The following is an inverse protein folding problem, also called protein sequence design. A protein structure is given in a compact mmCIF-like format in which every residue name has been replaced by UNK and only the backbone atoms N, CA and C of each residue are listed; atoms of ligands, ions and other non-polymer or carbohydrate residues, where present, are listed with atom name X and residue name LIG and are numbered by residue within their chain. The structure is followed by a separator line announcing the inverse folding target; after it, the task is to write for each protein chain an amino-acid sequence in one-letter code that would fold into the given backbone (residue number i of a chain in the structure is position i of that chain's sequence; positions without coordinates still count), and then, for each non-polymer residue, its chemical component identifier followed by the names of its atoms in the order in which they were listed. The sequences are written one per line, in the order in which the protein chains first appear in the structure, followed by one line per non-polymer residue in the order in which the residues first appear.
data_IF_121811081101
#
_entry.id   IF_121811081101
#
_cell.length_a   1.000
_cell.length_b   1.000
_cell.length_c   1.000
_cell.angle_alpha   90.00
_cell.angle_beta   90.00
_cell.angle_gamma   90.00
#
_symmetry.space_group_name_H-M   'P 1'
#
loop_
_entity.id
_entity.type
_entity.pdbx_description
1 polymer ?
#
# COMPACT_ATOMS: atom_id res chain seq x y z
N UNK A 1 -21.83 11.29 33.49
CA UNK A 1 -21.00 12.20 32.54
C UNK A 1 -19.64 12.01 32.16
N UNK A 2 -19.58 11.57 30.49
CA UNK A 2 -18.39 11.06 30.25
C UNK A 2 -17.24 12.18 30.12
N UNK A 3 -16.28 11.77 30.53
CA UNK A 3 -15.09 12.89 30.47
C UNK A 3 -14.55 13.05 29.02
N UNK A 4 -14.01 14.57 29.22
CA UNK A 4 -13.54 15.06 27.90
C UNK A 4 -12.53 14.06 27.04
N UNK A 5 -11.55 13.37 28.01
CA UNK A 5 -10.95 12.78 27.65
C UNK A 5 -11.65 11.35 27.23
N UNK A 6 -12.45 11.06 28.13
CA UNK A 6 -13.20 9.40 27.37
C UNK A 6 -13.52 9.91 25.87
N UNK A 7 -14.16 10.32 26.15
CA UNK A 7 -15.25 11.02 24.50
C UNK A 7 -13.95 11.30 23.50
N UNK A 8 -12.68 11.73 23.36
CA UNK A 8 -12.04 11.36 22.49
C UNK A 8 -10.82 10.01 22.38
N UNK A 9 -11.03 9.38 23.26
CA UNK A 9 -10.19 7.93 22.99
C UNK A 9 -11.93 7.29 22.51
N UNK A 10 -12.43 7.35 22.75
CA UNK A 10 -13.86 6.66 22.24
C UNK A 10 -14.59 7.08 20.53
N UNK A 11 -13.97 8.53 20.41
CA UNK A 11 -13.87 9.17 18.96
C UNK A 11 -12.92 8.96 17.96
N UNK A 12 -11.66 8.40 18.76
CA UNK A 12 -10.58 7.63 17.90
C UNK A 12 -10.95 6.21 17.80
N UNK A 13 -11.24 5.71 18.40
CA UNK A 13 -11.51 4.07 18.47
C UNK A 13 -12.84 3.96 17.57
N UNK A 14 -13.72 4.55 17.08
CA UNK A 14 -14.90 4.36 16.87
C UNK A 14 -14.11 4.73 14.93
N UNK A 15 -13.47 5.89 14.65
CA UNK A 15 -12.51 6.40 13.46
C UNK A 15 -12.00 5.44 12.81
N UNK A 16 -11.31 4.67 13.81
CA UNK A 16 -10.44 3.27 13.66
C UNK A 16 -11.78 1.95 12.98
N UNK A 17 -12.48 2.04 13.38
CA UNK A 17 -13.29 0.88 13.33
C UNK A 17 -13.99 1.54 11.97
N UNK A 18 -14.23 2.50 11.70
CA UNK A 18 -14.84 3.00 10.42
C UNK A 18 -13.96 3.17 9.48
N UNK A 19 -12.84 3.03 9.64
CA UNK A 19 -11.68 2.93 8.54
C UNK A 19 -10.93 1.90 8.09
N UNK A 20 -11.76 0.94 8.99
CA UNK A 20 -10.70 -0.37 9.18
C UNK A 20 -11.01 -1.42 7.76
N UNK A 21 -10.38 -1.99 7.27
CA UNK A 21 -10.48 -3.32 6.25
C UNK A 21 -10.04 -4.51 7.17
N UNK A 22 -10.41 -5.39 6.59
CA UNK A 22 -10.05 -6.88 7.58
C UNK A 22 -8.94 -7.09 6.57
N UNK A 23 -7.60 -7.16 7.23
CA UNK A 23 -6.30 -7.55 6.91
C UNK A 23 -6.54 -9.33 6.10
N UNK A 24 -6.95 -10.04 7.04
CA UNK A 24 -7.17 -11.44 7.00
C UNK A 24 -7.58 -12.01 5.13
N UNK A 25 -8.79 -10.43 4.77
CA UNK A 25 -9.09 -10.55 3.58
C UNK A 25 -8.03 -10.26 2.64
N UNK A 26 -6.84 -9.37 2.18
CA UNK A 26 -6.44 -8.74 1.55
C UNK A 26 -5.73 -10.30 0.97
N UNK A 27 -5.45 -10.30 -0.33
CA UNK A 27 -5.10 -11.47 -1.13
C UNK A 27 -3.53 -11.37 -1.19
N UNK A 28 -2.71 -11.26 -0.17
CA UNK A 28 -1.36 -11.00 -0.12
C UNK A 28 -0.22 -12.04 -1.29
N UNK A 29 -0.79 -12.72 -1.40
CA UNK A 29 0.11 -13.32 -3.33
C UNK A 29 -0.18 -12.40 -4.27
N UNK A 30 -0.83 -11.58 -4.25
CA UNK A 30 -1.30 -10.87 -5.69
C UNK A 30 -0.36 -9.19 -5.19
N UNK A 31 0.13 -9.23 -3.91
CA UNK A 31 1.14 -7.89 -4.09
C UNK A 31 2.63 -8.19 -4.46
N UNK A 32 3.55 -7.02 -4.50
CA UNK A 32 4.68 -7.25 -4.68
C UNK A 32 5.06 -7.24 -3.10
N UNK A 33 5.90 -8.14 -2.76
CA UNK A 33 6.39 -7.92 -1.26
C UNK A 33 8.17 -7.48 -0.79
N UNK A 34 8.12 -6.28 0.07
CA UNK A 34 9.46 -6.06 -0.03
C UNK A 34 9.28 -6.33 1.76
N UNK A 35 10.53 -6.59 1.71
CA UNK A 35 11.26 -6.92 3.33
C UNK A 35 12.54 -6.04 3.53
N UNK A 36 12.07 -4.77 4.69
CA UNK A 36 13.41 -4.19 5.43
C UNK A 36 13.74 -4.62 6.81
N UNK A 37 14.86 -4.75 7.04
CA UNK A 37 15.57 -5.33 8.45
C UNK A 37 14.72 -6.63 8.53
N UNK A 38 14.23 -6.60 10.56
CA UNK A 38 13.30 -8.02 10.61
C UNK A 38 11.89 -8.15 10.09
N UNK A 39 11.45 -7.25 9.66
CA UNK A 39 9.91 -7.11 8.71
C UNK A 39 8.79 -7.20 9.35
N UNK A 40 9.06 -7.40 10.43
CA UNK A 40 7.91 -7.74 11.86
C UNK A 40 6.97 -6.64 11.78
N UNK A 41 6.81 -5.66 11.43
CA UNK A 41 5.71 -4.39 11.31
C UNK A 41 5.35 -4.64 9.67
N UNK A 42 4.20 -4.16 9.50
CA UNK A 42 3.60 -4.82 8.33
C UNK A 42 2.82 -3.50 7.39
N UNK A 43 2.90 -3.04 6.58
CA UNK A 43 2.20 -2.57 5.91
C UNK A 43 1.58 -2.93 4.46
N UNK A 44 0.06 -2.46 3.96
CA UNK A 44 -0.21 -3.43 2.75
C UNK A 44 -0.49 -1.43 1.87
N UNK A 45 -0.09 -1.20 0.40
CA UNK A 45 -0.30 -0.17 0.45
C UNK A 45 -1.15 -0.23 -1.29
N UNK A 46 -1.78 -0.06 -1.55
CA UNK A 46 -2.27 0.65 -3.04
C UNK A 46 -1.82 1.57 -3.70
N UNK A 47 -1.65 1.49 -4.89
CA UNK A 47 -0.27 2.69 -5.19
C UNK A 47 -0.31 2.39 -7.17
N UNK A 48 -0.64 3.51 -8.07
CA UNK A 48 -0.14 3.35 -8.77
C UNK A 48 0.92 3.92 -9.68
N UNK A 49 1.76 3.36 -10.45
CA UNK A 49 2.88 3.71 -10.90
C UNK A 49 3.07 5.25 -11.49
N UNK A 50 1.90 5.67 -11.72
CA UNK A 50 2.35 6.93 -12.48
C UNK A 50 1.22 8.49 -11.35
N UNK A 51 1.31 7.85 -10.35
CA UNK A 51 0.83 8.57 -9.25
C UNK A 51 1.50 9.90 -8.78
N UNK A 52 1.59 11.12 -8.86
CA UNK A 52 2.81 11.91 -7.80
C UNK A 52 2.71 11.49 -6.79
N UNK A 53 1.30 11.10 -5.99
CA UNK A 53 1.41 11.04 -4.35
C UNK A 53 2.13 9.43 -4.25
N UNK A 54 1.73 8.69 -5.18
CA UNK A 54 2.22 7.75 -4.67
C UNK A 54 3.73 7.74 -5.00
N UNK A 55 4.19 8.35 -5.88
CA UNK A 55 5.85 8.25 -5.83
C UNK A 55 6.16 9.03 -4.53
N UNK A 56 5.68 9.89 -4.12
CA UNK A 56 6.09 10.38 -3.06
C UNK A 56 6.03 9.61 -1.58
N UNK A 57 4.81 8.91 -1.55
CA UNK A 57 4.69 8.01 -0.57
C UNK A 57 5.85 7.16 -0.72
N UNK A 58 6.11 6.36 -2.00
CA UNK A 58 7.71 5.60 -2.42
C UNK A 58 8.82 6.03 -1.56
N UNK A 59 8.94 7.12 -1.56
CA UNK A 59 10.42 7.69 -0.88
C UNK A 59 9.90 7.95 0.97
N UNK A 60 8.82 8.29 0.91
CA UNK A 60 8.16 7.89 2.94
C UNK A 60 8.98 6.31 3.18
N UNK A 61 8.32 5.79 2.61
CA UNK A 61 8.19 3.76 2.98
C UNK A 61 9.71 3.51 3.07
N UNK A 62 10.61 4.12 1.73
CA UNK A 62 12.11 4.21 2.11
C UNK A 62 12.98 4.39 3.16
N UNK A 63 12.20 5.19 4.08
CA UNK A 63 13.05 5.86 5.35
C UNK A 63 12.65 4.87 6.50
N UNK A 64 11.73 4.08 6.23
CA UNK A 64 11.14 3.20 7.24
C UNK A 64 11.95 1.64 7.13
N UNK A 65 11.89 1.05 8.31
CA UNK A 65 12.74 -0.06 8.88
C UNK A 65 12.31 -0.98 9.52
N UNK A 66 12.16 -2.18 9.71
CA UNK A 66 11.94 -3.53 10.39
C UNK A 66 10.68 -3.48 10.07
N UNK A 67 10.01 -3.69 8.62
CA UNK A 67 8.57 -3.20 7.85
C UNK A 67 8.62 -4.75 6.92
N UNK A 68 7.61 -4.87 6.74
CA UNK A 68 7.07 -6.19 5.61
C UNK A 68 6.18 -5.32 5.04
N UNK A 69 6.50 -4.56 3.41
CA UNK A 69 5.48 -4.38 2.80
C UNK A 69 4.97 -4.54 1.61
N UNK A 70 3.54 -4.74 1.95
CA UNK A 70 2.94 -5.44 0.51
C UNK A 70 2.48 -4.37 -0.45
N UNK A 71 2.54 -4.44 -1.65
CA UNK A 71 2.40 -3.38 -2.70
C UNK A 71 1.32 -3.89 -3.64
N UNK A 72 0.44 -3.87 -3.36
CA UNK A 72 -1.26 -3.86 -4.63
C UNK A 72 -1.07 -2.72 -5.16
N UNK A 73 -0.73 -3.29 -6.58
CA UNK A 73 -0.58 -1.97 -7.82
C UNK A 73 -2.00 -2.18 -8.32
N UNK A 74 -2.45 -0.69 -7.67
CA UNK A 74 -3.89 -0.71 -8.52
C UNK A 74 -3.29 0.39 -9.39
N UNK A 75 -3.38 -0.44 -10.98
CA UNK A 75 -3.69 0.49 -12.09
C UNK A 75 -5.03 1.39 -12.31
N UNK A 76 -5.18 2.52 -11.50
CA UNK A 76 -6.08 2.88 -11.83
C UNK A 76 -6.17 4.14 -13.08
N UNK A 77 -5.08 4.13 -13.19
CA UNK A 77 -5.16 5.41 -14.45
C UNK A 77 -4.75 4.28 -16.25
N UNK A 78 -5.52 4.67 -16.92
CA UNK A 78 -5.05 3.42 -17.83
C UNK A 78 -3.79 2.96 -18.74
N UNK A 79 -2.81 4.41 -18.61
CA UNK A 79 -1.45 4.47 -19.01
C UNK A 79 -0.81 3.70 -18.13
N UNK A 80 -1.29 2.78 -16.74
CA UNK A 80 -0.47 2.47 -15.94
C UNK A 80 -0.90 1.02 -16.56
N UNK A 81 -1.87 0.31 -16.71
CA UNK A 81 -2.45 -0.90 -16.95
C UNK A 81 -1.01 -1.73 -17.32
N UNK A 82 -0.29 -1.32 -18.74
CA UNK A 82 0.58 -2.21 -19.38
C UNK A 82 1.34 -2.08 -18.50
N UNK A 83 2.56 -0.99 -18.25
CA UNK A 83 3.25 -1.18 -17.59
C UNK A 83 3.48 -2.06 -16.05
N UNK A 84 2.18 -1.38 -15.19
CA UNK A 84 2.03 -2.60 -14.08
C UNK A 84 1.89 -4.34 -14.37
N UNK A 85 1.34 -4.77 -15.23
CA UNK A 85 1.19 -5.94 -15.87
C UNK A 85 2.70 -6.25 -16.22
N UNK A 86 3.59 -5.94 -17.23
CA UNK A 86 4.90 -6.08 -17.43
C UNK A 86 5.67 -6.27 -15.88
N UNK A 87 5.85 -5.46 -15.15
CA UNK A 87 6.51 -5.71 -13.87
C UNK A 87 6.36 -7.07 -13.47
N UNK A 88 5.48 -7.92 -13.58
CA UNK A 88 5.55 -9.20 -12.89
C UNK A 88 6.40 -10.58 -13.77
N UNK A 89 6.14 -9.65 -14.93
CA UNK A 89 6.67 -10.79 -16.10
C UNK A 89 8.22 -10.64 -15.93
N UNK A 90 8.95 -9.73 -15.11
CA UNK A 90 10.52 -9.39 -15.07
C UNK A 90 10.84 -10.45 -14.28
N UNK A 91 11.90 -10.70 -14.44
CA UNK A 91 13.26 -11.81 -13.22
C UNK A 91 12.36 -11.44 -11.80
N UNK A 92 12.86 -10.00 -11.77
CA UNK A 92 12.57 -9.37 -9.83
C UNK A 92 11.50 -8.53 -10.51
N UNK A 93 10.11 -9.30 -9.86
CA UNK A 93 9.21 -8.04 -10.05
C UNK A 93 9.17 -6.76 -9.13
N UNK A 94 9.85 -6.73 -7.79
CA UNK A 94 9.83 -5.87 -6.69
C UNK A 94 11.01 -4.88 -7.37
N UNK A 95 11.95 -4.84 -7.93
CA UNK A 95 13.57 -4.33 -8.42
C UNK A 95 12.45 -3.79 -9.46
N UNK A 96 11.69 -4.10 -10.57
CA UNK A 96 10.91 -3.57 -11.56
C UNK A 96 9.81 -2.62 -11.38
N UNK A 97 9.19 -2.52 -10.47
CA UNK A 97 8.26 -2.06 -9.15
C UNK A 97 9.01 -1.15 -9.10
N UNK A 98 10.34 -1.21 -8.02
CA UNK A 98 11.36 0.30 -7.58
C UNK A 98 11.13 0.84 -8.56
N UNK A 99 11.80 0.15 -9.57
CA UNK A 99 12.40 1.37 -10.78
C UNK A 99 11.34 2.19 -11.63
N UNK A 100 10.52 1.42 -11.50
CA UNK A 100 8.80 2.01 -12.71
C UNK A 100 8.62 3.41 -11.69
N UNK A 101 8.43 2.57 -10.54
CA UNK A 101 7.75 4.13 -9.76
C UNK A 101 8.48 4.99 -9.41
N UNK A 102 9.75 4.62 -9.12
CA UNK A 102 11.01 6.15 -8.49
C UNK A 102 11.44 6.73 -10.02
N UNK A 103 11.85 6.17 -11.02
CA UNK A 103 12.30 6.43 -12.05
C UNK A 103 11.47 6.40 -13.45
N UNK A 104 10.56 6.16 -13.55
CA UNK A 104 9.95 6.00 -14.49
C UNK A 104 10.58 5.26 -15.76
N UNK A 105 11.73 4.18 -15.28
CA UNK A 105 12.24 2.77 -16.30
C UNK A 105 10.99 1.91 -15.95
N UNK A 106 10.75 1.63 -17.93
CA UNK A 106 9.86 1.18 -17.87
C UNK A 106 10.21 -0.67 -17.88
N UNK A 107 9.30 -1.56 -17.84
CA UNK A 107 9.45 -3.20 -17.50
C UNK A 107 10.29 -3.18 -19.02
N UNK A 108 11.00 -4.28 -19.41
CA UNK A 108 11.79 -4.42 -20.48
C UNK A 108 11.03 -6.02 -21.43
N UNK A 109 10.40 -6.55 -20.10
CA UNK A 109 9.55 -7.60 -20.65
C UNK A 109 8.83 -7.08 -21.89
N UNK A 110 8.16 -8.19 -22.95
CA UNK A 110 7.69 -7.84 -24.23
C UNK A 110 6.88 -9.16 -24.46
N UNK A 111 6.85 -10.17 -23.61
CA UNK A 111 6.03 -11.56 -23.45
C UNK A 111 4.88 -10.96 -22.18
N UNK A 112 3.73 -11.79 -22.73
CA UNK A 112 2.51 -11.72 -21.52
C UNK A 112 3.02 -12.32 -20.62
N UNK A 113 2.68 -12.53 -19.51
CA UNK A 113 2.49 -13.47 -18.49
C UNK A 113 1.32 -13.21 -17.60
N UNK A 114 0.88 -14.53 -16.67
CA UNK A 114 0.31 -14.57 -15.73
C UNK A 114 0.80 -13.12 -14.45
N UNK A 115 -0.25 -12.27 -14.22
CA UNK A 115 -0.21 -11.04 -13.44
C UNK A 115 -1.66 -11.19 -12.99
N UNK A 116 -1.84 -10.22 -11.52
CA UNK A 116 -2.56 -10.13 -10.60
C UNK A 116 -3.13 -8.67 -11.24
N UNK A 117 -2.23 -7.73 -11.89
CA UNK A 117 -3.10 -6.62 -12.01
C UNK A 117 -4.84 -6.51 -12.26
N UNK A 118 -5.60 -7.01 -12.93
CA UNK A 118 -7.08 -6.92 -12.79
C UNK A 118 -7.93 -7.54 -11.60
N UNK A 119 -7.24 -8.32 -11.11
CA UNK A 119 -7.71 -8.53 -9.81
C UNK A 119 -7.34 -7.53 -8.77
N UNK A 120 -6.29 -7.20 -9.34
CA UNK A 120 -6.04 -6.07 -7.92
C UNK A 120 -6.74 -4.59 -7.93
N UNK A 121 -7.09 -4.10 -9.72
CA UNK A 121 -8.39 -3.28 -9.49
C UNK A 121 -9.59 -3.49 -9.11
N UNK A 122 -10.10 -5.05 -9.33
CA UNK A 122 -10.99 -5.47 -8.73
C UNK A 122 -11.34 -5.49 -7.20
N UNK A 123 -10.26 -6.09 -7.04
CA UNK A 123 -10.30 -5.59 -5.63
C UNK A 123 -10.47 -4.56 -4.58
N UNK A 124 -9.06 -3.51 -5.46
CA UNK A 124 -9.35 -2.05 -4.95
C UNK A 124 -10.95 -1.05 -4.74
N UNK A 125 -11.53 -1.40 -6.05
CA UNK A 125 -13.06 -1.43 -6.34
C UNK A 125 -13.93 -1.99 -5.57
N UNK A 126 -13.78 -3.55 -5.07
CA UNK A 126 -14.70 -3.85 -3.62
C UNK A 126 -14.31 -3.26 -2.89
N UNK A 127 -13.01 -3.00 -2.59
CA UNK A 127 -12.40 -2.04 -0.85
C UNK A 127 -13.40 -1.01 -0.77
N UNK A 128 -13.52 -0.24 -2.01
CA UNK A 128 -14.09 1.35 -2.10
C UNK A 128 -12.79 2.29 -2.46
N UNK A 129 -12.20 1.75 -2.66
CA UNK A 129 -10.59 2.86 -2.66
C UNK A 129 -10.87 3.41 -4.38
N UNK A 130 -11.07 4.91 -3.94
CA UNK A 130 -11.38 5.26 -4.93
C UNK A 130 -10.12 6.48 -5.92
N UNK A 131 -8.93 6.29 -5.22
CA UNK A 131 -7.48 6.86 -5.21
C UNK A 131 -6.82 5.93 -4.61
N UNK A 132 -5.39 6.59 -5.12
CA UNK A 132 -4.03 5.98 -4.41
C UNK A 132 -3.25 7.55 -4.35
N UNK A 133 -2.42 6.82 -3.11
CA UNK A 133 -2.06 6.11 -2.45
C UNK A 133 -2.79 5.78 -1.31
N UNK A 134 -3.20 4.06 -0.96
CA UNK A 134 -3.89 4.11 0.42
C UNK A 134 -2.73 2.86 1.32
N UNK A 135 -2.54 3.25 2.33
CA UNK A 135 -1.74 2.72 3.86
C UNK A 135 -2.85 1.98 4.18
N UNK A 136 -2.29 0.69 4.45
CA UNK A 136 -3.14 -0.26 5.34
C UNK A 136 -2.17 -1.14 6.54
N UNK A 137 -2.56 -0.51 7.48
CA UNK A 137 -1.96 -1.14 8.88
C UNK A 137 -2.59 -2.62 9.04
N UNK A 138 -1.24 -3.62 9.75
CA UNK A 138 -1.69 -4.97 9.87
C UNK A 138 -3.48 -5.06 10.40
N UNK A 139 -3.98 -3.90 11.44
CA UNK A 139 -5.16 -4.32 11.85
C UNK A 139 -6.34 -3.95 11.52
N UNK A 140 -5.84 -3.33 10.20
CA UNK A 140 -7.01 -3.42 8.75
C UNK A 140 -6.84 -1.59 8.42
N UNK A 141 -6.35 -0.67 9.61
CA UNK A 141 -6.90 1.05 9.84
C UNK A 141 -6.13 1.64 8.38
N UNK A 142 -6.85 1.82 7.60
CA UNK A 142 -6.37 2.43 6.53
C UNK A 142 -5.94 4.29 6.45
N UNK A 143 -5.44 4.40 5.78
CA UNK A 143 -5.14 6.29 5.52
C UNK A 143 -4.68 6.18 4.31
N UNK A 144 -5.36 7.49 3.88
CA UNK A 144 -5.11 8.09 2.25
C UNK A 144 -3.98 8.91 2.20
N UNK A 145 -3.58 8.27 1.23
CA UNK A 145 -2.61 10.20 0.70
C UNK A 145 -1.09 9.57 1.10
N UNK A 146 -0.22 10.60 0.61
CA UNK A 146 1.36 10.21 0.61
C UNK A 146 1.82 10.32 2.43
N UNK A 147 1.02 9.55 3.20
CA UNK A 147 1.62 9.65 4.60
C UNK A 147 3.04 9.90 4.72
N UNK A 148 3.91 10.77 5.70
CA UNK A 148 5.12 10.91 5.94
C UNK A 148 5.40 9.70 7.25
N UNK A 149 6.76 9.44 6.65
CA UNK A 149 7.18 8.16 7.58
C UNK A 149 6.76 8.39 9.17
N UNK A 150 7.34 9.28 9.56
CA UNK A 150 7.03 9.81 10.99
C UNK A 150 5.37 9.33 11.29
N UNK A 151 4.64 10.13 10.77
CA UNK A 151 3.29 9.80 10.80
C UNK A 151 2.93 8.31 11.03
N UNK A 152 3.65 7.45 10.05
CA UNK A 152 3.29 6.06 9.64
C UNK A 152 3.92 5.08 11.15
N UNK A 153 5.17 5.45 11.78
CA UNK A 153 5.63 5.40 13.11
C UNK A 153 5.07 5.16 14.06
N UNK A 154 4.30 6.92 14.00
CA UNK A 154 3.76 7.63 15.50
C UNK A 154 2.33 6.37 15.05
N UNK A 155 1.78 6.26 14.07
CA UNK A 155 0.31 5.56 13.93
C UNK A 155 1.03 3.69 14.67
N UNK A 156 1.93 2.85 14.34
CA UNK A 156 2.48 1.91 14.64
C UNK A 156 2.23 1.77 15.99
N UNK A 157 3.00 2.95 16.93
CA UNK A 157 2.92 3.26 18.45
C UNK A 157 1.29 3.36 18.54
N UNK A 158 0.90 4.03 18.24
CA UNK A 158 -0.70 4.62 18.74
C UNK A 158 -1.48 3.00 18.55
N UNK A 159 -1.14 2.65 17.81
CA UNK A 159 -2.16 1.21 17.14
C UNK A 159 -1.51 0.07 18.12
N UNK A 160 -0.38 0.47 18.60
CA UNK A 160 -0.09 -1.18 19.09
C UNK A 160 0.56 -1.94 18.06
N UNK A 161 0.99 -1.50 17.56
CA UNK A 161 1.20 -2.84 16.06
C UNK A 161 3.24 -2.12 15.94
#
# INVERSE_FOLDING_TARGET
MVRLKDQKNLSAALYVQQNSLDWNKLPLKDAIKSVKGNGKRQLAVFSDPNCPYCKQLEAELNKLNDVTIYTFIYAIKAQSIAPSKQVFCEADPALAWKNLIAKGTQPTSKKPCANPIERNIELGRSLGLQGTPVVIFSNGFKVNGAVPSTTIENMWRELGL
#
